data_IF_169935807631
#
_entry.id   IF_169935807631
#
_cell.length_a   1.000
_cell.length_b   1.000
_cell.length_c   1.000
_cell.angle_alpha   90.00
_cell.angle_beta   90.00
_cell.angle_gamma   90.00
#
_symmetry.space_group_name_H-M   'P 1'
#
loop_
_entity.id
_entity.type
_entity.pdbx_description
1 polymer ?
#
# COMPACT_ATOMS: atom_id res chain seq x y z
N UNK A 1 -16.69 10.23 -60.54
CA UNK A 1 -17.48 8.82 -60.26
C UNK A 1 -15.96 7.50 -60.54
N UNK A 2 -15.25 7.47 -59.43
CA UNK A 2 -14.48 6.56 -59.48
C UNK A 2 -14.12 5.46 -58.29
N UNK A 3 -15.47 4.08 -59.42
CA UNK A 3 -15.73 2.58 -58.88
C UNK A 3 -14.52 2.26 -58.09
N UNK A 4 -14.42 2.08 -56.63
CA UNK A 4 -13.32 1.38 -55.79
C UNK A 4 -14.03 -0.33 -56.28
N UNK A 5 -13.28 -0.82 -57.12
CA UNK A 5 -13.23 -2.90 -56.58
C UNK A 5 -12.30 -3.02 -55.85
N UNK A 6 -12.03 -2.39 -54.99
CA UNK A 6 -10.74 -3.26 -53.99
C UNK A 6 -11.25 -5.15 -53.89
N UNK A 7 -10.58 -5.90 -54.44
CA UNK A 7 -11.02 -7.42 -54.46
C UNK A 7 -10.64 -7.66 -52.61
N UNK A 8 -11.31 -8.26 -52.15
CA UNK A 8 -11.01 -9.09 -50.80
C UNK A 8 -9.12 -9.88 -51.00
N UNK A 9 -9.09 -10.19 -52.20
CA UNK A 9 -7.49 -10.51 -52.25
C UNK A 9 -6.60 -10.00 -51.82
N UNK A 10 -6.46 -8.49 -52.44
CA UNK A 10 -5.52 -7.08 -51.79
C UNK A 10 -5.47 -7.11 -50.18
N UNK A 11 -6.38 -6.69 -49.74
CA UNK A 11 -6.38 -6.83 -48.37
C UNK A 11 -5.72 -7.75 -47.50
N UNK A 12 -6.07 -9.39 -47.70
CA UNK A 12 -6.07 -10.46 -47.24
C UNK A 12 -4.32 -10.52 -47.13
N UNK A 13 -3.94 -9.80 -48.31
CA UNK A 13 -1.93 -9.85 -48.69
C UNK A 13 -1.63 -7.99 -47.70
N UNK A 14 -1.90 -7.34 -47.54
CA UNK A 14 -2.06 -6.45 -46.82
C UNK A 14 -1.89 -6.72 -45.39
N UNK A 15 -2.76 -7.52 -44.78
CA UNK A 15 -2.99 -7.84 -43.27
C UNK A 15 -1.68 -9.08 -43.24
N UNK A 16 -1.39 -9.49 -44.04
CA UNK A 16 -0.49 -10.97 -43.49
C UNK A 16 1.17 -10.59 -43.42
N UNK A 17 1.39 -8.74 -43.85
CA UNK A 17 2.77 -8.28 -43.34
C UNK A 17 3.44 -7.53 -41.83
N UNK A 18 1.67 -7.59 -41.22
CA UNK A 18 1.36 -7.01 -39.81
C UNK A 18 2.55 -8.14 -38.98
N UNK A 19 3.94 -8.76 -39.29
CA UNK A 19 4.32 -9.63 -38.45
C UNK A 19 4.88 -9.14 -37.19
N UNK A 20 3.48 -8.66 -36.22
CA UNK A 20 4.18 -8.14 -35.02
C UNK A 20 4.06 -9.27 -33.91
N UNK A 21 4.26 -10.79 -33.92
CA UNK A 21 4.87 -11.28 -33.55
C UNK A 21 6.13 -13.05 -34.40
N UNK A 22 6.89 -13.34 -33.55
CA UNK A 22 7.95 -14.10 -33.85
C UNK A 22 6.70 -15.52 -33.92
N UNK A 23 6.88 -16.35 -35.15
CA UNK A 23 6.21 -17.07 -35.38
C UNK A 23 6.56 -18.71 -34.89
N UNK A 24 5.83 -18.88 -33.62
CA UNK A 24 5.93 -20.42 -33.03
C UNK A 24 6.48 -21.14 -33.12
N UNK A 25 7.33 -22.17 -33.15
CA UNK A 25 7.25 -23.35 -33.81
C UNK A 25 6.23 -24.09 -33.51
N UNK A 26 6.24 -24.49 -35.14
CA UNK A 26 4.93 -25.87 -35.36
C UNK A 26 4.54 -27.03 -34.54
N UNK A 27 5.58 -27.42 -33.49
CA UNK A 27 5.57 -28.80 -32.70
C UNK A 27 4.72 -27.66 -31.44
N UNK A 28 4.53 -26.79 -31.02
CA UNK A 28 3.74 -25.92 -29.76
C UNK A 28 2.18 -25.73 -30.30
N UNK A 29 2.16 -25.58 -31.90
CA UNK A 29 1.06 -25.01 -32.53
C UNK A 29 -0.01 -26.46 -32.44
N UNK A 30 0.89 -27.34 -33.49
CA UNK A 30 -0.11 -28.94 -33.60
C UNK A 30 -0.55 -29.36 -32.13
N UNK A 31 0.46 -29.26 -30.87
CA UNK A 31 -0.13 -29.79 -29.60
C UNK A 31 -0.96 -28.90 -29.17
N UNK A 32 -1.10 -27.49 -29.66
CA UNK A 32 -2.56 -26.76 -28.88
C UNK A 32 -3.69 -27.24 -29.92
N UNK A 33 -3.44 -27.24 -31.26
CA UNK A 33 -4.28 -27.41 -32.72
C UNK A 33 -4.80 -29.07 -32.37
N UNK A 34 -3.87 -30.23 -31.43
CA UNK A 34 -4.83 -31.44 -31.21
C UNK A 34 -5.84 -31.52 -30.18
N UNK A 35 -5.45 -30.74 -29.34
CA UNK A 35 -6.28 -30.44 -27.85
C UNK A 35 -7.93 -29.76 -28.50
N UNK A 36 -7.88 -29.30 -29.39
CA UNK A 36 -8.79 -28.03 -29.41
C UNK A 36 -9.92 -28.57 -30.52
N UNK A 37 -9.64 -29.52 -30.75
CA UNK A 37 -10.78 -30.47 -31.97
C UNK A 37 -11.68 -30.76 -31.28
N UNK A 38 -11.79 -31.24 -29.88
CA UNK A 38 -13.32 -31.48 -29.45
C UNK A 38 -13.97 -30.27 -28.42
N UNK A 39 -15.33 -30.44 -29.80
CA UNK A 39 -16.38 -29.20 -29.42
C UNK A 39 -16.66 -29.16 -27.64
N UNK A 40 -16.26 -29.70 -27.18
CA UNK A 40 -16.20 -29.74 -25.06
C UNK A 40 -15.25 -28.50 -25.53
N UNK A 41 -13.87 -28.56 -25.77
CA UNK A 41 -12.65 -27.82 -25.18
C UNK A 41 -13.54 -26.63 -25.71
N UNK A 42 -13.30 -26.29 -26.90
CA UNK A 42 -13.47 -24.99 -27.49
C UNK A 42 -14.57 -24.12 -26.97
N UNK A 43 -16.01 -24.93 -26.48
CA UNK A 43 -16.82 -23.86 -25.75
C UNK A 43 -16.72 -23.58 -24.39
N UNK A 44 -15.82 -24.40 -23.71
CA UNK A 44 -14.83 -23.96 -22.49
C UNK A 44 -14.07 -22.83 -22.53
N UNK A 45 -13.58 -22.86 -23.61
CA UNK A 45 -12.31 -21.84 -23.89
C UNK A 45 -13.10 -20.35 -24.26
N UNK A 46 -14.21 -20.53 -24.73
CA UNK A 46 -14.79 -19.47 -25.35
C UNK A 46 -15.82 -18.94 -24.04
N UNK A 47 -16.02 -19.27 -23.65
CA UNK A 47 -16.63 -18.84 -21.80
C UNK A 47 -15.74 -18.80 -21.19
N UNK A 48 -13.84 -19.02 -21.11
CA UNK A 48 -13.21 -18.49 -20.24
C UNK A 48 -12.67 -16.56 -20.90
N UNK A 49 -12.76 -16.94 -21.77
CA UNK A 49 -12.15 -15.54 -23.01
C UNK A 49 -13.83 -14.87 -22.25
N UNK A 50 -14.81 -14.73 -22.50
CA UNK A 50 -15.74 -13.80 -22.17
C UNK A 50 -15.72 -13.68 -21.29
N UNK A 51 -15.53 -14.30 -19.71
CA UNK A 51 -15.31 -14.19 -18.67
C UNK A 51 -14.16 -13.32 -18.45
N UNK A 52 -12.81 -13.63 -18.99
CA UNK A 52 -12.24 -12.52 -18.54
C UNK A 52 -12.20 -11.36 -19.36
N UNK A 53 -12.80 -11.28 -20.28
CA UNK A 53 -13.21 -9.90 -21.17
C UNK A 53 -13.77 -9.06 -19.87
N UNK A 54 -15.34 -9.76 -19.51
CA UNK A 54 -16.45 -9.40 -19.21
C UNK A 54 -15.62 -8.92 -17.39
N UNK A 55 -14.70 -9.41 -16.75
CA UNK A 55 -13.86 -9.53 -15.74
C UNK A 55 -13.39 -7.54 -15.77
N UNK A 56 -12.49 -7.94 -17.28
CA UNK A 56 -11.28 -6.65 -17.26
C UNK A 56 -12.19 -5.30 -18.04
N UNK A 57 -13.31 -5.79 -18.37
CA UNK A 57 -14.69 -4.66 -18.57
C UNK A 57 -14.86 -3.47 -17.71
N UNK A 58 -15.16 -4.28 -16.23
CA UNK A 58 -15.71 -4.01 -14.92
C UNK A 58 -14.47 -3.16 -14.04
N UNK A 59 -13.31 -3.83 -14.19
CA UNK A 59 -12.44 -3.42 -13.88
C UNK A 59 -12.30 -1.84 -14.33
N UNK A 60 -12.39 -1.46 -15.62
CA UNK A 60 -11.58 -0.78 -16.55
C UNK A 60 -12.56 0.35 -16.28
N UNK A 61 -14.04 0.48 -16.01
CA UNK A 61 -15.12 0.89 -15.78
C UNK A 61 -14.94 1.59 -14.21
N UNK A 62 -14.61 1.11 -13.61
CA UNK A 62 -14.26 1.03 -11.91
C UNK A 62 -13.14 2.18 -11.86
N UNK A 63 -11.86 1.56 -12.55
CA UNK A 63 -10.97 2.75 -12.89
C UNK A 63 -11.14 4.13 -13.64
N UNK A 64 -12.47 4.38 -14.58
CA UNK A 64 -12.90 5.08 -15.24
C UNK A 64 -13.57 5.92 -14.13
N UNK A 65 -14.33 5.28 -13.11
CA UNK A 65 -15.41 6.35 -12.61
C UNK A 65 -14.95 6.19 -11.37
N UNK A 66 -13.86 5.63 -10.73
CA UNK A 66 -12.72 6.35 -9.20
C UNK A 66 -12.60 7.49 -10.00
N UNK A 67 -13.26 8.36 -9.08
CA UNK A 67 -12.30 9.72 -8.40
C UNK A 67 -11.07 9.95 -8.16
N UNK A 68 -9.96 10.30 -8.75
CA UNK A 68 -9.36 9.98 -8.06
C UNK A 68 -8.75 10.75 -6.78
N UNK A 69 -8.65 10.24 -5.34
CA UNK A 69 -8.37 11.02 -4.42
C UNK A 69 -7.15 11.66 -4.51
N UNK A 70 -7.40 13.09 -5.04
CA UNK A 70 -6.18 13.63 -5.17
C UNK A 70 -5.55 14.21 -3.88
N UNK A 71 -4.62 13.47 -3.81
CA UNK A 71 -4.00 13.80 -2.59
C UNK A 71 -2.68 14.20 -2.49
N UNK A 72 -3.07 15.47 -2.70
CA UNK A 72 -2.17 16.57 -2.34
C UNK A 72 -1.56 17.05 -1.21
N UNK A 73 -0.30 17.09 -1.51
CA UNK A 73 1.12 17.55 -0.59
C UNK A 73 1.09 18.81 -0.33
N UNK A 74 0.38 19.75 0.34
CA UNK A 74 0.85 21.39 0.59
C UNK A 74 2.13 20.98 1.50
N UNK A 75 2.86 22.30 0.86
CA UNK A 75 3.95 22.03 1.79
C UNK A 75 3.40 23.39 2.87
N UNK A 76 3.96 22.67 4.10
CA UNK A 76 3.23 23.29 5.37
C UNK A 76 4.65 24.85 5.64
N UNK A 77 4.03 25.84 4.25
CA UNK A 77 4.82 26.99 4.88
C UNK A 77 4.39 27.46 5.50
N UNK A 78 4.34 27.55 7.28
CA UNK A 78 3.64 27.90 8.38
C UNK A 78 5.12 29.14 8.63
N UNK A 79 5.72 29.75 7.94
CA UNK A 79 6.79 30.55 7.87
C UNK A 79 6.05 31.78 9.31
N UNK A 80 4.61 32.03 9.86
CA UNK A 80 4.72 32.45 10.42
C UNK A 80 4.61 31.96 11.80
N UNK A 81 5.35 30.87 12.53
CA UNK A 81 5.22 30.54 13.87
C UNK A 81 6.86 30.97 13.86
N UNK A 82 6.64 32.33 14.89
CA UNK A 82 7.72 32.96 15.81
C UNK A 82 8.28 31.31 16.32
N UNK A 83 9.72 31.76 16.70
CA UNK A 83 10.49 30.88 17.38
C UNK A 83 10.08 30.07 18.30
N UNK A 84 8.72 30.96 19.41
CA UNK A 84 8.57 30.53 20.48
C UNK A 84 7.59 29.55 20.49
N UNK A 85 6.52 29.03 18.89
CA UNK A 85 5.12 28.05 18.87
C UNK A 85 5.71 27.25 17.81
N UNK A 86 6.81 26.68 17.18
CA UNK A 86 6.92 25.51 16.74
C UNK A 86 5.71 23.97 17.14
N UNK A 87 4.60 23.66 16.19
CA UNK A 87 4.07 22.76 16.97
C UNK A 87 4.87 21.46 17.68
N UNK A 88 4.41 21.28 18.78
CA UNK A 88 4.92 20.26 19.94
C UNK A 88 3.96 18.78 19.49
N UNK A 89 4.66 17.79 18.20
CA UNK A 89 4.35 16.70 17.81
C UNK A 89 3.78 15.74 19.26
N UNK A 90 2.78 15.15 19.99
CA UNK A 90 2.48 14.49 20.70
C UNK A 90 2.66 12.94 20.18
N UNK A 91 3.50 12.57 21.13
CA UNK A 91 3.92 10.70 20.49
C UNK A 91 3.03 10.46 22.23
N UNK A 92 2.10 9.38 21.15
CA UNK A 92 1.65 7.87 22.01
C UNK A 92 2.15 6.83 22.23
N UNK A 93 2.94 6.60 23.44
CA UNK A 93 3.50 5.86 23.33
C UNK A 93 2.68 4.15 24.38
N UNK A 94 2.31 2.93 23.65
CA UNK A 94 1.72 1.84 24.45
C UNK A 94 2.58 0.42 24.37
N UNK A 95 3.25 0.46 24.77
CA UNK A 95 4.43 -0.86 25.13
C UNK A 95 4.97 -1.21 26.54
N UNK A 96 4.62 -2.84 25.77
CA UNK A 96 4.96 -3.54 27.61
C UNK A 96 5.96 -4.58 27.11
N UNK A 97 6.56 -4.49 28.67
CA UNK A 97 7.70 -5.39 28.03
C UNK A 97 7.57 -6.38 28.96
N UNK A 98 7.83 -7.85 28.74
CA UNK A 98 7.48 -9.24 29.89
C UNK A 98 8.85 -9.48 30.48
N UNK A 99 9.95 -9.19 30.69
CA UNK A 99 11.25 -10.04 31.23
C UNK A 99 11.94 -8.59 31.73
N UNK A 100 11.34 -7.27 31.78
CA UNK A 100 12.15 -6.32 32.77
C UNK A 100 11.38 -5.50 33.96
N UNK A 101 11.74 -5.43 35.08
CA UNK A 101 11.00 -4.71 36.14
C UNK A 101 10.80 -3.11 35.58
N UNK A 102 9.91 -2.33 35.97
CA UNK A 102 9.56 -0.64 35.91
C UNK A 102 10.53 -0.35 36.37
N UNK A 103 10.70 -0.06 36.96
CA UNK A 103 11.98 0.33 38.27
C UNK A 103 13.62 0.76 37.11
N UNK A 104 14.00 -0.34 36.47
CA UNK A 104 14.82 -0.41 35.47
C UNK A 104 14.72 0.06 33.90
N UNK A 105 13.39 0.47 33.96
CA UNK A 105 12.84 1.29 32.83
C UNK A 105 13.30 2.27 32.77
N UNK A 106 13.88 3.80 32.02
CA UNK A 106 13.49 4.83 31.71
C UNK A 106 13.68 5.32 30.19
N UNK A 107 12.64 6.38 29.84
CA UNK A 107 12.35 6.74 28.77
C UNK A 107 13.64 7.82 28.14
N UNK A 108 13.97 7.86 27.18
CA UNK A 108 14.75 9.23 26.78
C UNK A 108 14.30 9.43 25.62
N UNK A 109 14.69 10.50 24.63
CA UNK A 109 14.14 11.15 23.42
C UNK A 109 15.06 12.20 22.95
N UNK A 110 15.11 11.97 21.73
CA UNK A 110 16.28 12.71 21.44
C UNK A 110 15.83 13.68 19.74
N UNK A 111 15.75 14.64 19.41
CA UNK A 111 15.49 15.37 18.29
C UNK A 111 16.43 15.71 16.95
N UNK A 112 16.49 15.91 15.85
CA UNK A 112 17.42 15.99 15.28
C UNK A 112 18.37 17.24 14.95
N UNK A 113 17.47 17.67 15.85
CA UNK A 113 18.30 19.54 16.04
C UNK A 113 18.77 19.38 17.69
N UNK A 114 19.28 17.86 17.79
CA UNK A 114 20.13 17.91 19.23
C UNK A 114 19.40 18.31 20.36
N UNK A 115 17.45 18.55 20.25
CA UNK A 115 17.28 18.61 21.79
C UNK A 115 16.99 17.31 22.34
N UNK A 116 17.96 16.90 23.58
CA UNK A 116 17.46 15.53 24.49
C UNK A 116 17.11 15.75 26.12
N UNK A 117 16.37 14.93 25.94
CA UNK A 117 15.58 14.58 27.58
C UNK A 117 15.53 13.39 28.10
N UNK A 118 16.19 13.27 28.95
CA UNK A 118 16.40 11.65 29.61
C UNK A 118 16.04 11.79 30.93
N UNK A 119 15.19 10.25 31.41
CA UNK A 119 14.66 9.80 31.85
C UNK A 119 13.22 10.95 31.91
N UNK A 120 12.44 10.65 30.84
CA UNK A 120 11.36 12.06 30.91
C UNK A 120 10.45 10.99 32.15
N UNK A 121 9.56 11.84 33.16
CA UNK A 121 8.75 11.17 34.52
C UNK A 121 7.70 11.41 34.08
N UNK A 122 7.32 13.05 33.63
CA UNK A 122 6.27 13.95 33.98
C UNK A 122 4.72 13.56 33.18
N UNK A 123 5.44 12.62 32.15
CA UNK A 123 4.40 12.39 30.99
C UNK A 123 4.13 10.81 30.91
N UNK A 124 4.89 10.15 31.34
CA UNK A 124 5.09 8.32 31.23
C UNK A 124 4.41 8.05 33.02
N UNK A 125 3.35 6.83 32.12
CA UNK A 125 2.32 5.88 33.44
C UNK A 125 3.24 4.77 33.17
N UNK A 126 3.87 4.34 34.46
CA UNK A 126 4.53 2.99 34.54
C UNK A 126 3.77 2.00 34.81
N UNK A 127 3.34 1.08 34.66
CA UNK A 127 2.19 0.02 35.10
C UNK A 127 3.05 -1.54 34.84
N UNK A 128 3.06 -2.16 36.35
CA UNK A 128 3.86 -3.18 36.42
C UNK A 128 2.50 -4.16 36.28
N UNK A 129 2.55 -5.22 34.64
CA UNK A 129 1.63 -6.13 34.91
C UNK A 129 2.03 -7.64 35.34
N UNK A 130 1.03 -8.37 35.53
CA UNK A 130 1.67 -9.19 36.25
C UNK A 130 1.46 -10.32 34.83
N UNK A 131 2.43 -11.42 35.30
CA UNK A 131 2.76 -13.04 34.07
C UNK A 131 1.95 -13.22 33.67
N UNK A 132 1.16 -13.87 34.43
CA UNK A 132 0.15 -14.76 34.33
C UNK A 132 -1.45 -14.12 33.51
N UNK A 133 -2.16 -13.32 34.33
CA UNK A 133 -3.30 -12.80 33.58
C UNK A 133 -2.94 -11.17 33.34
N UNK A 134 -2.10 -10.47 33.03
CA UNK A 134 -1.59 -8.97 32.53
C UNK A 134 -2.23 -8.32 33.45
N UNK A 135 -2.88 -8.34 34.49
CA UNK A 135 -3.87 -7.44 35.26
C UNK A 135 -2.60 -6.84 35.80
N UNK A 136 -2.65 -5.40 36.33
CA UNK A 136 -2.14 -4.45 36.63
C UNK A 136 -1.53 -4.73 37.93
N UNK A 137 -0.44 -4.97 38.79
CA UNK A 137 -0.16 -4.86 40.12
C UNK A 137 -0.13 -4.10 40.80
N UNK A 138 1.05 -2.78 40.19
CA UNK A 138 1.32 -2.09 40.48
C UNK A 138 1.18 -0.50 39.37
N UNK A 139 1.03 0.33 39.61
CA UNK A 139 1.20 1.64 39.01
C UNK A 139 2.12 2.43 39.45
N UNK A 140 3.02 2.63 39.35
CA UNK A 140 3.67 4.52 39.22
C UNK A 140 3.10 5.16 38.62
N UNK A 141 2.32 6.23 39.28
CA UNK A 141 2.16 7.58 38.47
C UNK A 141 2.92 8.64 39.93
N UNK A 142 4.49 8.82 38.03
CA UNK A 142 4.83 10.43 38.60
C UNK A 142 4.20 11.36 38.30
N UNK A 143 3.32 11.86 39.19
CA UNK A 143 2.66 13.33 38.98
C UNK A 143 3.17 14.17 37.82
N UNK A 144 2.94 14.87 36.58
CA UNK A 144 3.01 15.54 35.96
C UNK A 144 3.76 16.67 36.87
N UNK A 145 5.18 16.73 36.64
CA UNK A 145 5.85 18.20 37.11
C UNK A 145 5.44 18.84 35.86
N UNK A 146 5.17 20.21 36.77
CA UNK A 146 5.13 21.37 35.49
C UNK A 146 6.66 21.44 34.82
N UNK A 147 6.08 22.03 33.17
CA UNK A 147 7.47 22.15 32.17
C UNK A 147 8.38 23.43 33.22
N UNK A 148 9.66 22.89 33.73
CA UNK A 148 10.26 24.42 34.13
C UNK A 148 10.79 23.71 35.15
N UNK A 149 10.56 22.77 36.14
CA UNK A 149 11.58 22.48 37.62
C UNK A 149 12.44 21.65 37.64
N UNK A 150 13.78 22.28 38.02
CA UNK A 150 15.18 21.84 38.03
C UNK A 150 14.86 20.35 38.56
N UNK A 151 15.86 19.20 38.03
CA UNK A 151 16.09 18.05 38.84
C UNK A 151 15.88 17.88 40.43
#
# INVERSE_FOLDING_TARGET
MLRLRLGSWEIRRRYRELDLFRKLPSEVRSRFGLTVNSRLVQTIQVVFIILIVVLQFANIVEFLLATPTEQRFSVDTSETLTSDSKPKLRVMLNITFTNMPCAALSLDYQDVMGSKVVDVRSTIFKTRIRRSDGREISSENNAPRAIGEPP
#
